data_IF_675511273239
#
_entry.id   IF_675511273239
#
_cell.length_a   1.000
_cell.length_b   1.000
_cell.length_c   1.000
_cell.angle_alpha   90.00
_cell.angle_beta   90.00
_cell.angle_gamma   90.00
#
_symmetry.space_group_name_H-M   'P 1'
#
loop_
_entity.id
_entity.type
_entity.pdbx_description
1 polymer ?
#
# COMPACT_ATOMS: atom_id res chain seq x y z
N UNK A 1 8.55 -12.60 -13.54
CA UNK A 1 9.11 -12.45 -11.73
C UNK A 1 8.38 -11.55 -10.79
N UNK A 2 7.72 -11.57 -9.70
CA UNK A 2 7.00 -11.29 -9.32
C UNK A 2 7.08 -10.47 -7.73
N UNK A 3 6.94 -10.02 -7.33
CA UNK A 3 7.14 -9.54 -5.88
C UNK A 3 5.73 -9.76 -5.63
N UNK A 4 5.43 -10.31 -4.48
CA UNK A 4 3.88 -10.60 -3.79
C UNK A 4 4.14 -9.90 -2.57
N UNK A 5 3.58 -9.06 -2.25
CA UNK A 5 4.13 -8.38 -0.61
C UNK A 5 2.39 -8.43 0.33
N UNK A 6 2.55 -8.91 1.01
CA UNK A 6 1.24 -9.35 2.22
C UNK A 6 1.69 -8.18 3.11
N UNK A 7 0.27 -7.43 3.58
CA UNK A 7 0.52 -6.06 4.25
C UNK A 7 -0.96 -5.76 4.81
N UNK A 8 -1.23 -5.21 5.57
CA UNK A 8 -2.23 -4.92 6.68
C UNK A 8 -1.93 -2.97 7.19
N UNK A 9 -3.43 -2.78 6.89
CA UNK A 9 -3.62 -1.12 6.83
C UNK A 9 -4.73 -1.00 7.68
N UNK A 10 -3.79 -0.41 9.04
CA UNK A 10 -4.86 0.24 10.14
C UNK A 10 -5.82 1.64 9.65
N UNK A 11 -6.95 1.81 10.12
CA UNK A 11 -7.94 2.75 9.93
C UNK A 11 -8.23 3.60 11.02
N UNK A 12 -6.98 4.82 11.29
CA UNK A 12 -7.32 4.74 13.06
C UNK A 12 -8.93 5.46 13.19
N UNK A 13 -9.05 6.39 12.06
CA UNK A 13 -10.50 6.94 12.33
C UNK A 13 -11.76 6.05 12.77
N UNK A 14 -11.96 4.84 12.05
CA UNK A 14 -12.91 3.73 11.98
C UNK A 14 -12.48 2.45 13.09
N UNK A 15 -11.02 2.43 13.74
CA UNK A 15 -10.70 1.23 14.33
C UNK A 15 -10.66 0.02 13.51
N UNK A 16 -10.46 0.25 12.35
CA UNK A 16 -10.36 -1.13 11.25
C UNK A 16 -9.32 -1.46 11.28
N UNK A 17 -9.08 -2.49 10.85
CA UNK A 17 -7.74 -3.04 10.21
C UNK A 17 -8.49 -4.30 9.18
N UNK A 18 -7.67 -3.74 7.70
CA UNK A 18 -7.98 -4.78 6.57
C UNK A 18 -6.51 -5.44 6.24
N UNK A 19 -6.73 -6.66 5.68
CA UNK A 19 -5.19 -7.41 5.33
C UNK A 19 -5.24 -7.77 3.78
N UNK A 20 -4.17 -7.34 2.56
CA UNK A 20 -4.10 -7.65 1.84
C UNK A 20 -2.96 -7.93 1.16
N UNK A 21 -3.09 -8.61 -0.33
CA UNK A 21 -1.67 -8.80 -1.16
C UNK A 21 -1.89 -8.39 -2.80
N UNK A 22 -0.67 -7.52 -2.45
CA UNK A 22 -0.46 -6.82 -3.78
C UNK A 22 0.82 -7.35 -4.45
N UNK A 23 0.81 -7.90 -5.74
CA UNK A 23 1.72 -8.36 -7.22
C UNK A 23 2.48 -6.78 -7.05
N UNK A 24 4.02 -6.96 -7.30
CA UNK A 24 5.08 -5.72 -8.04
C UNK A 24 5.33 -6.54 -8.88
N UNK A 25 5.53 -6.35 -10.06
CA UNK A 25 6.42 -6.68 -11.00
C UNK A 25 7.50 -6.44 -11.22
N UNK A 26 8.66 -7.41 -11.30
CA UNK A 26 9.83 -6.56 -11.50
C UNK A 26 10.48 -5.96 -12.68
N UNK A 27 11.24 -4.51 -12.32
CA UNK A 27 11.34 -3.30 -13.56
C UNK A 27 10.45 -2.49 -13.24
N UNK A 28 9.46 -2.58 -12.37
CA UNK A 28 8.18 -1.86 -12.10
C UNK A 28 8.77 -0.28 -11.47
N UNK A 29 8.42 0.74 -12.23
CA UNK A 29 9.22 2.63 -11.76
C UNK A 29 8.32 2.55 -11.53
N UNK A 30 8.39 3.18 -10.71
CA UNK A 30 7.55 4.22 -9.42
C UNK A 30 8.19 5.45 -8.37
N UNK A 31 7.60 6.47 -8.53
CA UNK A 31 7.95 7.90 -7.68
C UNK A 31 7.98 7.48 -5.92
N UNK A 32 9.41 8.03 -5.32
CA UNK A 32 9.01 7.66 -4.06
C UNK A 32 8.54 9.25 -3.26
N UNK A 33 8.20 10.22 -4.19
CA UNK A 33 8.23 11.35 -3.51
C UNK A 33 9.40 12.15 -3.60
N UNK A 34 10.74 11.75 -4.02
CA UNK A 34 11.73 12.85 -4.11
C UNK A 34 12.62 11.87 -5.52
N UNK A 35 12.77 11.04 -5.66
CA UNK A 35 13.12 10.48 -6.80
C UNK A 35 12.03 8.96 -7.91
N UNK A 36 12.40 9.13 -8.89
CA UNK A 36 12.31 7.69 -9.72
C UNK A 36 12.92 6.51 -9.51
N UNK A 37 12.72 5.39 -8.50
CA UNK A 37 12.81 4.22 -8.55
C UNK A 37 12.21 3.03 -9.58
N UNK A 38 12.57 1.95 -9.09
CA UNK A 38 12.26 0.65 -9.71
C UNK A 38 13.09 -0.51 -8.90
N UNK A 39 11.66 -1.56 -9.30
CA UNK A 39 11.71 -2.32 -8.21
C UNK A 39 12.61 -3.96 -8.83
N UNK A 40 13.82 -4.49 -8.40
CA UNK A 40 14.06 -5.40 -8.75
C UNK A 40 14.68 -6.38 -7.82
N UNK A 41 14.27 -5.80 -6.42
CA UNK A 41 14.47 -6.78 -4.94
C UNK A 41 13.35 -6.43 -4.52
N UNK A 42 13.03 -7.73 -2.94
CA UNK A 42 11.89 -7.42 -2.02
C UNK A 42 11.66 -6.55 -1.58
N UNK A 43 12.98 -5.85 -1.61
CA UNK A 43 13.17 -4.58 -0.19
C UNK A 43 12.25 -3.30 -0.94
N UNK A 44 12.69 -3.32 -2.83
CA UNK A 44 12.21 -2.58 -3.44
C UNK A 44 10.71 -2.06 -3.30
N UNK A 45 10.20 -4.01 -3.68
CA UNK A 45 8.84 -3.97 -3.29
C UNK A 45 8.24 -3.38 -2.33
N UNK A 46 8.66 -3.60 -0.99
CA UNK A 46 8.11 -2.80 0.10
C UNK A 46 8.04 -1.65 0.34
N UNK A 47 9.27 -0.94 -0.67
CA UNK A 47 9.58 0.52 -0.63
C UNK A 47 8.68 1.25 -1.64
N UNK A 48 8.19 0.64 -2.58
CA UNK A 48 7.26 1.06 -2.91
C UNK A 48 5.99 0.93 -2.38
N UNK A 49 5.36 0.27 -1.75
CA UNK A 49 4.05 0.28 -1.25
C UNK A 49 4.01 1.27 -0.10
N UNK A 50 5.12 1.40 0.31
CA UNK A 50 5.62 2.40 1.48
C UNK A 50 5.17 3.74 0.62
N UNK A 51 6.15 4.17 -0.50
CA UNK A 51 5.57 5.23 -1.41
C UNK A 51 4.53 5.20 -1.55
N UNK A 52 3.85 4.55 -2.13
CA UNK A 52 2.35 4.73 -2.19
C UNK A 52 1.80 5.27 -0.77
N UNK A 53 1.56 4.80 -0.20
CA UNK A 53 1.16 4.83 1.52
C UNK A 53 1.21 6.56 1.76
N UNK A 54 2.39 6.91 1.52
CA UNK A 54 3.01 8.18 2.08
C UNK A 54 2.38 9.00 0.72
N UNK A 55 2.54 8.97 -0.05
CA UNK A 55 1.69 9.74 -1.23
C UNK A 55 0.36 10.02 -1.29
N UNK A 56 -0.16 9.04 -0.47
CA UNK A 56 -1.70 9.66 -0.30
C UNK A 56 -2.42 8.65 -1.61
N UNK A 57 -1.75 7.89 -2.16
CA UNK A 57 -2.53 6.92 -3.36
C UNK A 57 -3.04 6.23 -3.13
N UNK A 58 -3.40 5.82 -1.94
CA UNK A 58 -3.39 4.47 -0.77
C UNK A 58 -4.80 2.98 -1.65
N UNK A 59 -5.73 4.71 -2.80
CA UNK A 59 -6.98 3.32 -3.37
C UNK A 59 -6.00 3.13 -4.33
N UNK A 60 -4.17 2.82 -4.84
CA UNK A 60 -3.95 2.49 -5.65
C UNK A 60 -3.28 0.70 -5.51
N UNK A 61 -3.44 0.49 -3.63
CA UNK A 61 -3.08 -0.66 -2.61
C UNK A 61 -3.92 -1.67 -2.38
N UNK A 62 -5.45 -0.99 -2.06
CA UNK A 62 -6.81 -1.44 -1.76
C UNK A 62 -8.13 -0.59 -2.45
N UNK A 63 -8.69 -1.78 -2.51
CA UNK A 63 -10.38 -1.24 -2.96
C UNK A 63 -10.40 -1.21 -1.77
N UNK A 64 -10.52 0.17 -1.30
CA UNK A 64 -11.53 0.65 0.01
C UNK A 64 -12.93 0.43 -0.02
N UNK A 65 -13.30 -0.68 1.11
CA UNK A 65 -14.80 -0.94 1.26
C UNK A 65 -15.65 0.41 1.49
N UNK A 66 -16.38 0.10 1.09
CA UNK A 66 -17.46 1.30 0.70
C UNK A 66 -17.83 1.98 1.91
N UNK A 67 -17.81 1.40 3.52
CA UNK A 67 -18.24 1.68 4.58
C UNK A 67 -17.13 2.73 5.04
N UNK A 68 -15.94 3.00 4.47
CA UNK A 68 -15.27 3.73 5.18
C UNK A 68 -15.41 5.24 4.23
N UNK A 69 -16.13 5.42 2.87
CA UNK A 69 -16.62 6.62 2.66
C UNK A 69 -18.05 6.95 3.23
N UNK A 70 -18.58 6.25 3.78
CA UNK A 70 -19.66 6.30 4.09
C UNK A 70 -19.61 7.43 5.93
N UNK A 71 -18.27 7.78 6.00
CA UNK A 71 -18.18 8.44 7.21
C UNK A 71 -18.71 9.92 6.86
N UNK A 72 -19.34 10.93 7.84
CA UNK A 72 -20.11 11.80 7.75
C UNK A 72 -18.84 12.84 7.39
N UNK A 73 -17.41 12.91 6.82
CA UNK A 73 -16.57 13.26 6.52
C UNK A 73 -15.76 12.95 5.21
N UNK A 74 -16.59 12.16 4.36
CA UNK A 74 -16.01 11.71 2.94
C UNK A 74 -14.97 11.37 2.61
N UNK A 75 -13.67 11.52 3.48
CA UNK A 75 -12.12 11.20 3.50
C UNK A 75 -11.58 9.55 3.99
N UNK A 76 -10.89 9.28 3.42
CA UNK A 76 -9.91 8.28 3.92
C UNK A 76 -9.00 8.91 5.47
N UNK A 77 -9.35 8.42 6.26
CA UNK A 77 -9.28 9.31 7.59
C UNK A 77 -7.58 9.01 7.91
N UNK A 78 -6.87 9.22 9.13
CA UNK A 78 -5.12 8.52 9.28
C UNK A 78 -5.44 7.04 9.22
N UNK A 79 -4.17 6.88 7.99
CA UNK A 79 -3.86 5.50 8.22
C UNK A 79 -2.40 4.89 8.34
N UNK A 80 -2.53 3.63 8.98
CA UNK A 80 -1.28 3.08 8.41
C UNK A 80 -1.10 1.88 8.17
N UNK A 81 0.09 1.95 7.45
CA UNK A 81 0.63 0.12 6.88
C UNK A 81 1.62 -0.30 7.60
N UNK A 82 1.72 -1.91 7.98
CA UNK A 82 1.87 -2.59 8.35
C UNK A 82 2.47 -3.53 7.24
N UNK A 83 3.91 -3.90 7.05
CA UNK A 83 4.33 -4.72 6.12
C UNK A 83 4.55 -6.12 7.14
N UNK A 84 3.70 -7.49 6.40
CA UNK A 84 3.39 -9.07 7.01
C UNK A 84 4.88 -10.04 6.68
N UNK A 85 5.00 -9.95 4.77
CA UNK A 85 5.24 -10.62 4.58
C UNK A 85 5.89 -10.15 3.13
N UNK A 86 6.96 -10.19 2.21
CA UNK A 86 7.53 -10.37 1.10
C UNK A 86 8.18 -11.43 1.11
N UNK A 87 7.92 -12.30 -0.82
CA UNK A 87 8.25 -12.86 -1.31
C UNK A 87 8.06 -13.17 -2.83
N UNK A 88 9.09 -13.31 -3.71
CA UNK A 88 8.70 -13.83 -5.19
C UNK A 88 8.08 -15.06 -5.15
N UNK A 89 7.16 -14.25 -6.18
CA UNK A 89 5.71 -15.74 -6.85
C UNK A 89 5.50 -15.21 -8.30
#
# INVERSE_FOLDING_TARGET
>A
MQYVVRYKLFFHTFNKEIEDIIKVDNGLSYFNGETNCSVYNEADAIEYLKAIHKLGEIEKLFKVPQEIYDSEYGEVGATSLKILRCWIG
#
